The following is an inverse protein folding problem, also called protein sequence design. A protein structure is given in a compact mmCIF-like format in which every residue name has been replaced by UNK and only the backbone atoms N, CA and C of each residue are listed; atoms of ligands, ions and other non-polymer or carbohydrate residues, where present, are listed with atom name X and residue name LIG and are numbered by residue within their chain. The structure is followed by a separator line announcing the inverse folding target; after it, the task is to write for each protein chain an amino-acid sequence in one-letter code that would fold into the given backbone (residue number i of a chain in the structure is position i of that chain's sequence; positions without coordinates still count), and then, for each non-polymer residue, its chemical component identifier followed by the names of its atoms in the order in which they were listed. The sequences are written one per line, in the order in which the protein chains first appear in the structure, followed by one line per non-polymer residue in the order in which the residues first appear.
data_IF_685682501698
#
_entry.id   IF_685682501698
#
_cell.length_a   1.000
_cell.length_b   1.000
_cell.length_c   1.000
_cell.angle_alpha   90.00
_cell.angle_beta   90.00
_cell.angle_gamma   90.00
#
_symmetry.space_group_name_H-M   'P 1'
#
loop_
_entity.id
_entity.type
_entity.pdbx_description
1 polymer ?
#
# COMPACT_ATOMS: atom_id res chain seq x y z
N UNK A 1 -12.98 22.62 -15.25
CA UNK A 1 -13.54 22.15 -14.11
C UNK A 1 -14.20 20.81 -14.65
N UNK A 2 -13.90 19.79 -14.10
CA UNK A 2 -13.81 18.19 -15.15
C UNK A 2 -15.23 17.58 -13.90
N UNK A 3 -16.33 18.15 -14.29
CA UNK A 3 -17.55 17.15 -13.96
C UNK A 3 -17.03 15.42 -14.46
N UNK A 4 -16.26 15.27 -13.02
CA UNK A 4 -15.99 13.58 -13.00
C UNK A 4 -17.72 13.22 -12.14
N UNK A 5 -18.10 12.11 -12.68
CA UNK A 5 -19.32 11.95 -12.65
C UNK A 5 -19.47 11.09 -11.19
N UNK A 6 -19.87 11.93 -10.55
CA UNK A 6 -20.10 11.74 -8.74
C UNK A 6 -21.23 10.11 -8.72
N UNK A 7 -20.27 9.37 -8.58
CA UNK A 7 -20.56 7.47 -9.02
C UNK A 7 -21.04 6.98 -8.05
N UNK A 8 -22.80 7.82 -8.03
CA UNK A 8 -23.77 7.08 -6.75
C UNK A 8 -23.37 5.16 -6.57
N UNK A 9 -23.22 5.65 -5.60
CA UNK A 9 -23.63 4.12 -4.84
C UNK A 9 -25.61 3.64 -5.00
N UNK A 10 -25.64 2.63 -4.71
CA UNK A 10 -26.87 1.94 -4.71
C UNK A 10 -27.67 2.44 -2.86
N UNK A 11 -28.61 3.18 -3.02
CA UNK A 11 -29.31 3.80 -1.47
C UNK A 11 -29.58 2.69 -0.20
N UNK A 12 -29.38 1.59 -0.94
CA UNK A 12 -28.75 0.32 0.09
C UNK A 12 -27.04 0.22 0.78
N UNK A 13 -26.15 0.95 0.17
CA UNK A 13 -24.58 0.84 0.72
C UNK A 13 -24.49 2.17 1.29
N UNK A 14 -23.66 1.39 2.56
CA UNK A 14 -23.54 3.17 3.16
C UNK A 14 -21.78 3.41 2.70
N UNK A 15 -21.14 4.27 2.81
CA UNK A 15 -19.57 4.19 2.88
C UNK A 15 -18.51 4.60 3.88
N UNK A 16 -18.11 4.25 4.20
CA UNK A 16 -16.95 4.74 5.77
C UNK A 16 -16.15 5.61 5.06
N UNK A 17 -15.45 6.08 5.91
CA UNK A 17 -14.43 7.17 6.01
C UNK A 17 -13.55 6.03 5.28
N UNK A 18 -12.25 7.53 4.64
CA UNK A 18 -10.85 6.76 3.74
C UNK A 18 -9.77 6.15 5.31
N UNK A 19 -9.63 4.98 4.38
CA UNK A 19 -8.67 4.45 5.06
C UNK A 19 -7.20 4.37 4.72
N UNK A 20 -6.19 4.88 6.23
CA UNK A 20 -4.58 5.24 5.26
C UNK A 20 -4.76 6.93 4.57
N UNK A 21 -5.84 7.73 5.04
CA UNK A 21 -5.28 9.15 4.23
C UNK A 21 -3.98 9.82 5.06
N UNK A 22 -3.61 9.53 6.42
CA UNK A 22 -2.22 9.78 6.75
C UNK A 22 -1.15 9.40 6.82
N UNK A 23 -1.45 7.85 5.91
CA UNK A 23 -0.10 6.81 5.60
C UNK A 23 1.07 7.72 5.34
N UNK A 24 0.96 8.29 4.42
CA UNK A 24 2.56 9.09 3.94
C UNK A 24 2.91 9.62 5.24
N UNK A 25 2.01 10.57 5.70
CA UNK A 25 2.76 11.03 7.02
C UNK A 25 3.41 10.14 7.68
N UNK A 26 2.71 9.27 8.11
CA UNK A 26 3.11 8.15 8.89
C UNK A 26 4.47 7.72 8.61
N UNK A 27 4.58 7.17 7.63
CA UNK A 27 5.48 6.65 6.94
C UNK A 27 7.23 7.53 6.92
N UNK A 28 6.75 8.89 6.97
CA UNK A 28 7.42 9.70 6.96
C UNK A 28 7.93 9.94 8.28
N UNK A 29 7.56 9.97 8.93
CA UNK A 29 7.62 10.18 10.76
C UNK A 29 8.10 9.03 11.06
N UNK A 30 7.69 7.57 10.45
CA UNK A 30 8.37 6.46 11.53
C UNK A 30 9.93 6.45 10.64
N UNK A 31 10.29 6.60 9.52
CA UNK A 31 11.95 6.83 8.83
C UNK A 31 12.57 7.96 9.84
N UNK A 32 11.70 8.91 10.19
CA UNK A 32 12.45 9.83 10.85
C UNK A 32 12.91 9.56 12.56
N UNK A 33 11.53 8.96 12.95
CA UNK A 33 11.89 8.20 14.30
C UNK A 33 13.16 7.18 14.17
N UNK A 34 13.10 6.10 13.38
CA UNK A 34 14.43 4.76 12.96
C UNK A 34 15.46 5.28 12.84
N UNK A 35 15.28 6.36 12.44
CA UNK A 35 16.83 7.65 12.13
C UNK A 35 17.17 7.78 13.28
N UNK A 36 16.01 8.69 14.10
CA UNK A 36 16.54 9.60 15.59
C UNK A 36 17.11 7.90 16.36
N UNK A 37 16.19 7.06 16.97
CA UNK A 37 16.56 6.87 17.50
C UNK A 37 17.70 5.34 17.66
N UNK A 38 18.00 5.20 16.43
CA UNK A 38 19.11 4.91 16.32
C UNK A 38 20.47 5.36 16.34
N UNK A 39 20.40 7.00 16.57
CA UNK A 39 21.83 7.22 17.05
C UNK A 39 22.50 6.77 17.98
N UNK A 40 23.86 6.93 17.73
CA UNK A 40 24.89 6.12 19.06
C UNK A 40 24.81 7.22 20.29
N UNK A 41 24.20 6.16 21.10
CA UNK A 41 24.99 6.71 22.84
C UNK A 41 26.18 7.48 22.78
N UNK A 42 26.56 8.30 23.30
CA UNK A 42 27.74 8.72 23.15
C UNK A 42 28.53 9.64 21.71
N UNK A 43 28.12 9.81 20.66
CA UNK A 43 28.14 10.45 19.71
C UNK A 43 27.72 11.69 19.42
N UNK A 44 27.42 12.70 20.41
CA UNK A 44 27.29 14.26 20.41
C UNK A 44 25.47 14.23 20.70
N UNK A 45 24.94 15.34 19.88
CA UNK A 45 23.75 15.49 19.36
C UNK A 45 22.97 14.81 19.00
N UNK A 46 22.21 14.26 18.09
CA UNK A 46 21.80 13.75 17.11
C UNK A 46 21.23 14.64 15.64
N UNK A 47 21.72 14.64 14.80
CA UNK A 47 21.51 15.25 13.38
C UNK A 47 20.10 16.02 13.78
N UNK A 48 19.55 17.07 13.76
CA UNK A 48 18.72 17.49 13.15
C UNK A 48 18.32 17.18 11.52
N UNK A 49 16.67 16.44 11.70
CA UNK A 49 16.07 16.16 10.59
C UNK A 49 15.26 17.18 9.72
N UNK A 50 15.05 17.64 8.36
CA UNK A 50 14.58 18.19 7.92
C UNK A 50 13.82 17.49 6.58
N UNK A 51 12.92 18.05 6.30
CA UNK A 51 11.84 17.49 5.22
C UNK A 51 12.32 18.26 3.59
N UNK A 52 12.39 19.69 3.42
CA UNK A 52 12.49 20.42 2.80
C UNK A 52 13.95 20.75 2.67
N UNK A 53 15.14 20.44 1.35
CA UNK A 53 15.73 21.29 1.19
C UNK A 53 16.14 22.56 0.81
N UNK A 54 16.89 23.41 2.42
CA UNK A 54 17.14 24.69 2.77
C UNK A 54 18.45 24.98 2.14
N UNK A 55 18.89 26.05 1.67
CA UNK A 55 20.20 26.54 1.65
C UNK A 55 20.36 27.19 3.26
N UNK A 56 21.22 25.98 4.18
CA UNK A 56 21.46 26.00 5.22
C UNK A 56 23.26 26.84 5.49
N UNK A 57 23.37 27.72 6.06
CA UNK A 57 24.66 28.49 6.16
C UNK A 57 25.50 27.40 6.90
N UNK A 58 26.62 27.00 6.39
CA UNK A 58 27.83 26.55 6.78
C UNK A 58 28.55 26.02 7.93
N UNK A 59 28.00 26.90 9.04
CA UNK A 59 27.98 27.26 10.49
C UNK A 59 26.88 26.75 11.00
N UNK A 60 25.81 26.12 10.66
CA UNK A 60 25.11 25.09 11.26
C UNK A 60 25.28 23.64 11.89
N UNK A 61 24.84 22.96 12.90
CA UNK A 61 25.24 22.10 13.05
C UNK A 61 24.44 20.77 11.93
N UNK A 62 24.76 19.10 12.20
CA UNK A 62 24.37 18.39 11.40
C UNK A 62 22.84 18.30 10.99
N UNK A 63 22.91 18.21 9.24
CA UNK A 63 21.69 18.02 8.89
C UNK A 63 21.54 17.01 8.09
N UNK A 64 19.96 15.91 8.72
CA UNK A 64 19.72 14.93 7.17
C UNK A 64 18.28 15.75 7.04
N UNK A 65 18.61 15.82 5.55
CA UNK A 65 17.34 16.68 4.53
C UNK A 65 17.03 14.77 4.20
N UNK A 66 15.46 14.60 4.52
CA UNK A 66 14.49 13.37 3.77
C UNK A 66 13.56 13.80 3.42
N UNK A 67 13.50 13.83 1.98
CA UNK A 67 12.75 14.45 0.94
C UNK A 67 11.88 13.69 0.55
N UNK A 68 10.56 13.02 0.42
CA UNK A 68 10.09 12.73 -0.44
C UNK A 68 9.85 12.98 -1.90
N UNK A 69 10.67 12.90 -3.17
CA UNK A 69 10.00 13.53 -4.22
C UNK A 69 9.07 12.92 -5.58
N UNK A 70 9.11 11.80 -4.97
CA UNK A 70 8.63 10.89 -6.00
C UNK A 70 7.19 10.05 -5.52
N UNK A 71 5.85 9.66 -5.32
CA UNK A 71 5.34 8.86 -5.32
C UNK A 71 4.47 8.35 -6.47
N UNK A 72 4.77 6.89 -6.62
CA UNK A 72 4.83 6.14 -7.56
C UNK A 72 3.66 4.87 -7.58
N UNK A 73 2.63 4.38 -8.24
CA UNK A 73 1.84 3.17 -7.87
C UNK A 73 2.61 2.06 -8.35
N UNK A 74 2.57 1.56 -7.54
CA UNK A 74 3.18 -0.35 -7.61
C UNK A 74 2.32 -1.13 -9.27
N UNK A 75 2.84 -0.88 -10.78
CA UNK A 75 1.70 -1.33 -11.50
C UNK A 75 1.83 -2.42 -11.41
N UNK A 76 2.64 -3.51 -10.68
CA UNK A 76 3.19 -4.76 -11.19
C UNK A 76 2.05 -5.54 -9.93
N UNK A 77 1.63 -5.11 -9.19
CA UNK A 77 0.35 -5.20 -7.59
C UNK A 77 -0.86 -4.72 -8.66
N UNK A 78 -0.94 -4.89 -9.28
CA UNK A 78 -2.65 -3.70 -9.87
C UNK A 78 -3.88 -5.12 -10.22
N UNK A 79 -4.18 -5.25 -9.50
CA UNK A 79 -5.56 -6.40 -8.99
C UNK A 79 -6.39 -5.47 -9.62
N UNK A 80 -7.46 -6.50 -10.47
CA UNK A 80 -8.35 -6.29 -10.97
C UNK A 80 -9.44 -5.54 -10.13
N UNK A 81 -9.86 -4.86 -10.85
CA UNK A 81 -11.05 -3.81 -9.97
C UNK A 81 -12.14 -4.06 -9.55
N UNK A 82 -12.16 -5.21 -8.70
CA UNK A 82 -12.97 -6.35 -7.82
C UNK A 82 -13.46 -5.84 -6.41
N UNK A 83 -15.00 -5.58 -5.95
CA UNK A 83 -14.90 -5.30 -4.79
C UNK A 83 -15.09 -6.71 -4.02
N UNK A 84 -14.26 -7.29 -2.55
CA UNK A 84 -14.52 -8.29 -1.83
C UNK A 84 -14.81 -8.15 -0.58
N UNK A 85 -15.24 -9.30 -0.41
CA UNK A 85 -15.68 -9.26 1.13
C UNK A 85 -14.33 -8.60 1.98
N UNK A 86 -14.81 -7.56 2.89
CA UNK A 86 -13.25 -7.59 4.04
C UNK A 86 -12.82 -7.98 5.14
N UNK A 87 -11.74 -8.76 5.30
CA UNK A 87 -11.44 -9.37 6.62
C UNK A 87 -12.57 -9.45 7.38
N UNK A 88 -13.10 -8.16 8.01
CA UNK A 88 -13.59 -7.99 9.39
C UNK A 88 -15.13 -8.81 8.76
N UNK A 89 -15.72 -8.83 7.73
CA UNK A 89 -17.13 -9.76 7.42
C UNK A 89 -16.86 -11.23 7.37
N UNK A 90 -15.20 -11.28 6.57
CA UNK A 90 -15.29 -13.17 7.03
C UNK A 90 -14.83 -13.50 8.20
N UNK A 91 -14.77 -12.85 9.17
CA UNK A 91 -14.23 -12.95 10.64
C UNK A 91 -16.11 -12.91 11.51
N UNK A 92 -16.97 -12.26 10.89
CA UNK A 92 -18.05 -11.99 11.41
C UNK A 92 -19.12 -13.01 10.79
N UNK A 93 -18.97 -13.88 9.82
CA UNK A 93 -19.86 -14.99 8.90
C UNK A 93 -19.80 -15.81 9.69
N UNK A 94 -19.44 -16.26 10.67
CA UNK A 94 -19.41 -18.03 11.60
C UNK A 94 -20.61 -17.63 12.79
N UNK A 95 -20.75 -16.29 13.05
CA UNK A 95 -21.98 -15.74 14.06
C UNK A 95 -22.98 -15.09 13.04
N UNK A 96 -24.27 -16.25 12.79
CA UNK A 96 -25.19 -16.54 11.72
C UNK A 96 -26.25 -14.95 12.22
N UNK A 97 -25.84 -14.05 11.89
CA UNK A 97 -26.44 -12.44 12.03
C UNK A 97 -26.95 -12.17 10.90
N UNK A 98 -28.06 -11.46 10.35
CA UNK A 98 -28.49 -11.01 9.21
C UNK A 98 -27.65 -9.89 8.69
N UNK A 99 -26.49 -9.85 9.66
CA UNK A 99 -25.68 -8.29 9.32
C UNK A 99 -25.05 -7.77 7.72
N UNK A 100 -25.44 -6.49 8.01
CA UNK A 100 -24.63 -5.81 6.17
C UNK A 100 -23.26 -6.74 6.16
N UNK A 101 -22.78 -6.77 4.83
CA UNK A 101 -21.54 -7.29 4.64
C UNK A 101 -20.93 -6.03 4.46
N UNK A 102 -19.41 -6.33 4.86
CA UNK A 102 -19.05 -5.30 4.47
C UNK A 102 -17.43 -5.13 3.80
N UNK A 103 -17.36 -4.85 2.50
CA UNK A 103 -16.77 -4.93 1.35
C UNK A 103 -15.78 -3.96 1.16
N UNK A 104 -14.65 -4.18 0.94
CA UNK A 104 -13.18 -3.35 0.56
C UNK A 104 -12.92 -3.52 -1.19
N UNK A 105 -12.03 -2.44 -1.28
CA UNK A 105 -11.06 -2.75 -2.52
C UNK A 105 -10.26 -3.01 -2.34
N UNK A 106 -9.19 -3.77 -3.08
CA UNK A 106 -8.04 -4.46 -3.27
C UNK A 106 -7.04 -2.93 -2.99
N UNK A 107 -6.08 -2.70 -1.79
CA UNK A 107 -4.83 -1.89 -1.59
C UNK A 107 -4.49 -1.38 -2.86
N UNK A 108 -4.58 -0.12 -3.03
CA UNK A 108 -3.33 0.83 -4.01
C UNK A 108 -2.25 0.73 -3.11
N UNK A 109 -1.30 -0.45 -3.82
CA UNK A 109 0.18 -0.47 -3.51
C UNK A 109 0.66 0.81 -4.26
N UNK A 110 1.96 1.26 -3.10
CA UNK A 110 2.38 2.73 -3.73
C UNK A 110 4.04 2.32 -3.11
N UNK A 111 4.60 3.15 -3.83
CA UNK A 111 6.24 3.05 -3.80
C UNK A 111 6.52 4.66 -3.71
N UNK A 112 6.94 5.15 -1.92
CA UNK A 112 6.87 6.41 -1.85
C UNK A 112 8.91 6.42 -1.80
N UNK A 113 9.42 7.38 -2.90
CA UNK A 113 10.66 7.77 -3.16
C UNK A 113 11.23 8.68 -2.31
N UNK A 114 12.36 8.45 -1.12
CA UNK A 114 12.89 9.65 -0.52
C UNK A 114 14.31 9.29 -0.97
N UNK A 115 14.86 11.01 -1.15
CA UNK A 115 16.18 11.09 -1.52
C UNK A 115 16.54 11.83 0.46
N UNK A 116 17.61 11.30 0.81
CA UNK A 116 18.20 11.43 2.22
C UNK A 116 19.14 11.90 1.74
N UNK A 117 19.62 13.46 1.99
CA UNK A 117 20.96 14.31 2.13
C UNK A 117 21.55 14.65 2.77
N UNK A 118 22.93 14.82 3.12
CA UNK A 118 23.62 14.91 4.24
C UNK A 118 23.91 16.15 4.74
N UNK A 119 24.12 17.41 5.44
CA UNK A 119 24.33 18.40 5.88
C UNK A 119 25.67 18.63 6.70
N UNK A 120 27.12 18.75 6.60
CA UNK A 120 27.67 19.36 7.72
C UNK A 120 28.66 20.10 7.28
N UNK A 121 29.19 20.71 8.27
CA UNK A 121 30.40 21.94 7.90
C UNK A 121 31.46 21.11 7.65
N UNK A 122 31.92 19.88 7.49
CA UNK A 122 32.82 19.13 7.40
C UNK A 122 32.72 18.22 6.28
N UNK A 123 33.41 18.05 5.52
CA UNK A 123 33.26 17.30 4.44
C UNK A 123 33.33 15.37 5.08
N UNK A 124 34.29 15.09 5.68
CA UNK A 124 34.85 13.86 6.53
C UNK A 124 33.24 13.69 7.58
N UNK A 125 32.38 14.79 7.89
CA UNK A 125 31.60 14.30 8.73
C UNK A 125 30.16 14.12 8.07
N UNK A 126 30.26 15.02 7.23
CA UNK A 126 29.02 14.42 6.00
C UNK A 126 29.10 13.26 5.57
N UNK A 127 30.29 12.52 5.29
CA UNK A 127 30.66 11.58 4.59
C UNK A 127 30.22 9.71 5.84
N UNK A 128 30.39 10.59 6.89
CA UNK A 128 30.85 9.64 8.27
C UNK A 128 29.08 9.13 8.57
N UNK A 129 28.55 10.50 8.57
CA UNK A 129 27.36 10.34 8.34
C UNK A 129 25.82 10.07 7.55
N UNK A 130 26.23 9.89 5.81
CA UNK A 130 25.91 9.38 4.85
C UNK A 130 26.32 7.97 5.32
N UNK A 131 26.96 7.46 5.62
CA UNK A 131 27.42 5.95 6.25
C UNK A 131 26.96 5.48 7.09
N UNK A 132 26.63 5.95 8.24
CA UNK A 132 25.93 5.83 9.18
C UNK A 132 24.13 5.45 8.98
N UNK A 133 23.69 6.89 7.99
CA UNK A 133 22.11 6.65 7.48
C UNK A 133 22.21 5.01 6.87
N UNK A 134 23.40 5.18 5.75
CA UNK A 134 23.21 3.61 4.93
C UNK A 134 23.05 2.78 5.70
N UNK A 135 24.09 2.01 6.75
CA UNK A 135 23.93 1.17 7.80
C UNK A 135 22.68 1.14 8.56
N UNK A 136 21.91 2.01 9.21
CA UNK A 136 21.07 1.81 9.88
C UNK A 136 19.77 1.88 8.91
N UNK A 137 19.54 2.24 7.80
CA UNK A 137 18.64 1.60 7.01
C UNK A 137 18.60 0.34 5.93
N UNK A 138 19.66 -0.19 6.42
CA UNK A 138 19.97 -1.25 5.33
C UNK A 138 19.51 -2.48 6.43
N UNK A 139 19.86 -1.97 7.47
CA UNK A 139 19.13 -2.95 8.43
C UNK A 139 17.68 -3.25 8.56
N UNK A 140 17.04 -1.80 8.53
CA UNK A 140 15.58 -1.10 8.52
C UNK A 140 14.80 -2.90 7.88
N UNK A 141 14.45 -3.61 8.28
CA UNK A 141 13.44 -4.82 7.82
C UNK A 141 11.84 -4.10 7.23
N UNK A 142 12.08 -3.32 8.07
CA UNK A 142 10.42 -2.49 8.02
C UNK A 142 10.43 -1.26 9.00
N UNK A 143 10.05 -0.37 8.36
CA UNK A 143 9.61 1.19 9.08
C UNK A 143 8.35 0.88 10.09
N UNK A 144 7.41 0.57 9.84
CA UNK A 144 5.84 0.29 10.02
C UNK A 144 5.36 -1.30 9.93
N UNK A 145 5.45 -1.61 11.57
CA UNK A 145 5.40 -3.47 11.60
C UNK A 145 3.87 -3.05 13.12
N UNK A 146 2.52 -2.73 12.48
CA UNK A 146 1.89 -2.56 13.58
C UNK A 146 0.36 -3.21 13.34
N UNK A 147 -0.53 -3.35 14.30
CA UNK A 147 -1.78 -4.06 13.64
C UNK A 147 -2.78 -2.56 12.85
N UNK A 148 -3.16 -3.47 11.67
CA UNK A 148 -4.06 -2.92 11.12
C UNK A 148 -5.18 -1.91 11.54
N UNK A 149 -5.31 -0.63 11.29
CA UNK A 149 -6.54 0.00 11.73
C UNK A 149 -7.61 -0.02 10.67
N UNK A 150 -8.76 -0.47 11.01
CA UNK A 150 -9.91 -0.18 10.16
C UNK A 150 -11.02 0.73 10.62
N UNK A 151 -11.51 1.59 9.81
CA UNK A 151 -12.12 2.30 10.43
C UNK A 151 -13.76 2.13 9.67
N UNK A 152 -15.24 1.55 10.93
CA UNK A 152 -15.95 1.25 10.27
C UNK A 152 -16.90 2.41 9.58
N UNK A 153 -18.39 1.67 8.62
CA UNK A 153 -19.08 2.96 8.41
C UNK A 153 -19.52 3.74 9.55
N UNK A 154 -20.00 3.23 10.57
CA UNK A 154 -20.18 3.48 12.25
C UNK A 154 -19.28 5.14 12.34
N UNK A 155 -18.01 4.66 12.00
CA UNK A 155 -17.21 5.86 12.76
C UNK A 155 -16.59 4.79 13.52
N UNK A 156 -16.57 3.75 14.26
CA UNK A 156 -15.76 2.67 15.21
C UNK A 156 -14.34 2.77 14.46
N UNK A 157 -13.40 2.31 15.28
CA UNK A 157 -12.21 2.09 14.99
C UNK A 157 -11.77 0.78 15.56
N UNK A 158 -11.45 -0.40 14.67
CA UNK A 158 -11.19 -1.52 15.00
C UNK A 158 -10.56 -2.19 14.17
N UNK A 159 -9.89 -3.24 15.14
CA UNK A 159 -8.74 -4.17 14.47
C UNK A 159 -8.87 -5.70 12.92
N UNK A 160 -8.33 -5.88 12.32
CA UNK A 160 -9.14 -6.94 11.46
C UNK A 160 -9.92 -8.21 12.46
N UNK A 161 -9.75 -8.29 13.74
CA UNK A 161 -10.53 -8.99 14.19
C UNK A 161 -12.01 -8.94 14.73
N UNK A 162 -12.39 -7.56 14.17
CA UNK A 162 -13.32 -6.75 15.04
C UNK A 162 -13.41 -6.60 16.23
N UNK A 163 -12.18 -6.30 16.94
CA UNK A 163 -11.62 -5.75 18.04
C UNK A 163 -11.62 -4.15 17.99
N UNK A 164 -11.80 -3.51 19.45
CA UNK A 164 -10.97 -2.16 19.43
C UNK A 164 -9.74 -1.96 18.87
N UNK A 165 -9.38 -0.77 18.19
CA UNK A 165 -8.28 -0.93 17.61
C UNK A 165 -7.10 -0.26 18.94
N UNK A 166 -6.15 -1.22 18.70
CA UNK A 166 -5.18 -0.57 19.74
C UNK A 166 -3.65 -0.93 19.36
N UNK A 167 -2.80 -0.30 19.67
CA UNK A 167 -1.48 -0.58 18.92
C UNK A 167 -0.53 -1.74 19.91
N UNK A 168 -0.91 -2.37 20.55
CA UNK A 168 -0.21 -3.40 21.35
C UNK A 168 -1.00 -4.61 21.31
N UNK A 169 -1.79 -4.64 20.28
CA UNK A 169 -2.56 -5.80 20.05
C UNK A 169 -1.58 -7.05 19.09
N UNK A 170 -1.03 -8.34 19.59
CA UNK A 170 -0.64 -8.72 19.17
C UNK A 170 -1.04 -10.36 18.87
N UNK A 171 -2.15 -10.43 18.80
CA UNK A 171 -3.00 -11.62 18.87
C UNK A 171 -2.78 -12.29 17.51
N UNK A 172 -2.94 -13.37 17.78
CA UNK A 172 -2.26 -14.35 16.40
C UNK A 172 -3.77 -14.08 15.31
N UNK A 173 -3.55 -13.75 14.21
CA UNK A 173 -4.45 -13.80 12.92
C UNK A 173 -4.68 -11.90 12.75
N UNK A 174 -4.53 -11.42 13.16
CA UNK A 174 -4.56 -9.77 13.46
C UNK A 174 -3.55 -9.70 11.97
N UNK A 175 -3.92 -8.57 11.29
CA UNK A 175 -3.30 -8.15 9.95
C UNK A 175 -2.18 -7.17 10.49
N UNK A 176 -1.37 -6.91 9.71
CA UNK A 176 -0.36 -6.29 10.40
C UNK A 176 0.14 -5.37 9.08
N UNK A 177 0.51 -3.91 9.21
CA UNK A 177 0.39 -2.87 8.37
C UNK A 177 2.00 -3.42 8.24
N UNK A 178 2.70 -3.36 6.69
CA UNK A 178 3.86 -3.40 6.75
C UNK A 178 4.26 -2.46 6.19
N UNK A 179 5.63 -1.90 6.19
CA UNK A 179 6.11 -0.81 5.31
C UNK A 179 7.31 -1.34 5.03
N UNK A 180 7.79 -1.83 4.22
CA UNK A 180 9.24 -2.34 3.73
C UNK A 180 9.58 -1.15 2.98
N UNK A 181 11.83 -1.09 3.48
CA UNK A 181 12.43 0.10 2.78
C UNK A 181 13.18 -0.78 2.27
N UNK A 182 13.91 0.21 0.84
CA UNK A 182 14.89 -0.45 0.19
C UNK A 182 15.69 0.41 -0.40
N UNK A 183 16.99 0.41 -0.37
CA UNK A 183 17.95 1.26 -1.15
C UNK A 183 17.74 1.16 -2.47
N UNK A 184 17.41 2.56 -3.59
CA UNK A 184 17.66 2.15 -4.83
C UNK A 184 18.35 3.42 -5.63
N UNK A 185 18.51 3.21 -6.93
CA UNK A 185 19.48 3.80 -7.34
C UNK A 185 18.60 4.68 -8.57
N UNK A 186 17.78 5.57 -7.98
CA UNK A 186 16.40 6.27 -9.04
C UNK A 186 17.31 7.52 -9.39
N UNK A 187 18.18 8.41 -9.20
CA UNK A 187 19.07 9.16 -9.49
C UNK A 187 20.25 8.97 -10.10
N UNK A 188 20.53 9.65 -11.08
CA UNK A 188 22.10 9.87 -12.01
C UNK A 188 22.54 10.77 -11.18
N UNK A 189 23.32 11.14 -11.33
CA UNK A 189 24.17 12.41 -10.59
C UNK A 189 23.83 13.52 -12.02
N UNK A 190 23.78 13.43 -12.56
CA UNK A 190 23.10 14.76 -13.52
C UNK A 190 21.36 15.16 -12.74
N UNK A 191 21.10 14.11 -13.14
CA UNK A 191 19.58 14.17 -12.10
C UNK A 191 19.58 15.15 -10.99
N UNK A 192 20.20 14.35 -10.00
CA UNK A 192 20.63 14.95 -8.71
C UNK A 192 21.34 16.22 -8.92
N UNK A 193 22.26 16.77 -9.59
CA UNK A 193 22.39 18.03 -9.56
C UNK A 193 21.45 19.06 -10.14
N UNK A 194 20.60 18.55 -11.20
CA UNK A 194 19.15 19.38 -11.53
C UNK A 194 18.37 19.52 -10.41
N UNK A 195 18.53 18.56 -9.88
CA UNK A 195 17.01 18.25 -8.53
C UNK A 195 17.65 19.53 -7.01
N UNK A 196 19.02 19.40 -6.69
CA UNK A 196 19.69 20.47 -6.23
C UNK A 196 19.50 21.73 -6.45
N UNK A 197 20.05 21.90 -7.96
CA UNK A 197 19.64 23.66 -8.67
C UNK A 197 18.40 24.20 -8.32
N UNK A 198 17.16 23.27 -8.98
CA UNK A 198 15.62 23.40 -9.11
C UNK A 198 15.48 23.90 -7.75
N UNK A 199 15.65 23.16 -6.08
CA UNK A 199 15.46 23.24 -5.09
C UNK A 199 16.37 24.84 -4.57
N UNK A 200 16.91 25.07 -5.39
CA UNK A 200 17.75 26.28 -5.07
C UNK A 200 19.30 25.90 -3.87
N UNK A 201 19.40 24.83 -3.63
CA UNK A 201 20.20 24.20 -2.77
C UNK A 201 21.54 23.49 -3.40
N UNK A 202 22.70 23.62 -2.21
CA UNK A 202 24.13 23.38 -2.66
C UNK A 202 24.12 21.68 -2.80
N UNK A 203 24.48 21.22 -3.90
CA UNK A 203 24.98 19.89 -3.88
C UNK A 203 25.54 19.22 -2.72
N UNK A 204 24.98 17.82 -2.10
CA UNK A 204 25.04 17.26 -1.50
C UNK A 204 25.23 16.11 -1.36
N UNK A 205 26.01 15.23 -0.67
CA UNK A 205 25.66 13.63 -1.16
C UNK A 205 24.88 12.97 -0.18
N UNK A 206 24.30 12.19 -0.75
CA UNK A 206 22.87 11.59 -0.73
C UNK A 206 22.94 10.29 -1.10
N UNK A 207 21.66 9.65 -0.63
CA UNK A 207 21.14 8.11 -0.72
C UNK A 207 19.89 8.26 -1.21
N UNK A 208 19.10 7.36 -1.93
CA UNK A 208 17.91 7.11 -2.27
C UNK A 208 17.07 5.62 -1.52
N UNK A 209 15.71 5.77 -1.25
CA UNK A 209 15.45 4.86 -0.71
C UNK A 209 13.85 4.60 -0.77
N UNK A 210 13.70 3.60 -1.21
CA UNK A 210 12.09 3.44 -1.66
C UNK A 210 11.48 2.97 -0.68
N UNK A 211 10.05 3.57 0.20
CA UNK A 211 9.02 2.35 1.07
C UNK A 211 8.34 2.09 0.46
N UNK A 212 7.81 1.14 0.55
CA UNK A 212 6.73 0.19 -0.22
C UNK A 212 5.46 -0.09 1.28
N UNK A 213 4.36 0.65 0.51
CA UNK A 213 3.02 0.42 1.57
C UNK A 213 1.81 0.64 0.82
N UNK A 214 0.97 0.10 1.67
CA UNK A 214 -0.76 -0.27 0.79
C UNK A 214 -1.60 0.68 1.25
N UNK A 215 -2.69 1.10 0.68
CA UNK A 215 -3.54 2.41 1.11
C UNK A 215 -4.47 1.84 0.79
N UNK A 216 -5.47 1.20 2.10
CA UNK A 216 -6.57 0.78 1.29
C UNK A 216 -7.59 2.02 1.28
N UNK A 217 -8.55 1.43 0.61
CA UNK A 217 -9.66 2.45 0.42
C UNK A 217 -10.79 2.63 1.27
N UNK A 218 -12.38 3.00 0.94
CA UNK A 218 -12.63 3.03 2.19
C UNK A 218 -13.37 2.12 2.30
N UNK A 219 -14.26 0.96 3.08
CA UNK A 219 -15.17 0.19 3.90
C UNK A 219 -16.75 0.61 3.88
N UNK A 220 -17.31 -0.47 3.05
CA UNK A 220 -19.10 -0.35 1.80
C UNK A 220 -20.00 -1.29 2.92
N UNK A 221 -20.50 -0.58 3.70
CA UNK A 221 -21.80 -1.75 4.32
C UNK A 221 -22.84 -1.84 3.19
N UNK A 222 -23.44 -3.41 3.12
CA UNK A 222 -24.52 -2.84 2.50
C UNK A 222 -24.92 -4.33 2.21
N UNK A 223 -25.91 -5.32 2.07
CA UNK A 223 -26.70 -6.50 2.33
C UNK A 223 -25.45 -7.68 1.49
N UNK A 224 -25.62 -8.87 1.71
CA UNK A 224 -25.17 -10.05 1.32
C UNK A 224 -25.55 -10.15 -0.16
N UNK A 225 -24.78 -9.62 -1.15
CA UNK A 225 -25.31 -10.26 -2.71
C UNK A 225 -24.73 -11.72 -2.38
N UNK A 226 -24.74 -12.45 -3.57
CA UNK A 226 -24.46 -13.91 -3.48
C UNK A 226 -23.10 -13.86 -3.05
N UNK A 227 -21.67 -13.80 -2.75
CA UNK A 227 -20.94 -13.58 -3.04
C UNK A 227 -20.32 -15.29 -3.17
N UNK A 228 -19.69 -16.43 -4.10
CA UNK A 228 -19.58 -17.11 -4.19
C UNK A 228 -18.15 -16.76 -3.80
N UNK A 229 -18.07 -16.93 -2.40
CA UNK A 229 -16.36 -17.22 -2.06
C UNK A 229 -15.51 -18.00 -2.88
N UNK A 230 -14.48 -17.35 -3.88
CA UNK A 230 -13.51 -17.94 -4.10
C UNK A 230 -12.68 -17.97 -2.81
N UNK A 231 -13.36 -18.81 -1.54
CA UNK A 231 -12.55 -19.35 -0.80
C UNK A 231 -11.20 -19.72 -1.54
N UNK A 232 -10.07 -18.94 -1.86
CA UNK A 232 -8.73 -20.01 -2.34
C UNK A 232 -9.06 -21.44 -1.54
N UNK A 233 -9.70 -22.67 -2.49
CA UNK A 233 -9.70 -24.30 -1.82
C UNK A 233 -8.55 -24.10 -1.26
N UNK A 234 -8.01 -24.85 -0.18
CA UNK A 234 -6.64 -24.84 0.80
C UNK A 234 -6.12 -25.34 -0.49
N UNK A 235 -4.95 -25.75 -1.09
CA UNK A 235 -4.08 -25.98 -2.18
C UNK A 235 -4.43 -27.41 -1.80
N UNK A 236 -5.41 -28.64 -2.68
CA UNK A 236 -5.61 -29.68 -2.42
C UNK A 236 -4.48 -30.47 -2.68
N UNK A 237 -3.07 -31.17 -1.51
CA UNK A 237 -2.50 -32.02 -2.37
C UNK A 237 -2.90 -33.24 -2.85
N UNK A 238 -2.84 -33.17 -4.30
CA UNK A 238 -2.98 -33.78 -5.32
C UNK A 238 -3.43 -34.99 -4.92
N UNK A 239 -3.82 -36.25 -4.69
CA UNK A 239 -3.96 -37.85 -4.59
C UNK A 239 -3.11 -38.01 -6.03
N UNK A 240 -1.55 -38.92 -5.24
CA UNK A 240 -0.97 -39.20 -5.74
C UNK A 240 -1.60 -40.47 -7.11
N UNK A 241 -1.21 -39.42 -8.64
CA UNK A 241 -1.41 -39.63 -9.81
C UNK A 241 -1.84 -38.69 -10.41
N UNK A 242 -2.45 -37.54 -10.30
CA UNK A 242 -3.19 -36.20 -11.28
C UNK A 242 -1.64 -35.33 -11.30
N UNK A 243 -0.99 -35.70 -12.82
CA UNK A 243 0.10 -34.66 -12.84
C UNK A 243 -0.30 -33.57 -13.48
N UNK A 244 -0.62 -32.09 -13.45
CA UNK A 244 -0.84 -30.96 -14.07
C UNK A 244 -0.37 -31.01 -15.74
N UNK A 245 -0.29 -31.87 -16.78
CA UNK A 245 0.06 -31.59 -18.03
C UNK A 245 -0.36 -32.12 -18.95
N UNK A 246 -2.00 -31.66 -19.25
CA UNK A 246 -2.80 -31.54 -20.44
C UNK A 246 -2.83 -32.46 -21.47
N UNK A 247 -2.98 -33.07 -21.31
CA UNK A 247 -3.25 -34.97 -21.67
C UNK A 247 -4.87 -35.65 -21.84
N UNK A 248 -5.51 -35.09 -22.48
CA UNK A 248 -6.98 -35.91 -22.01
C UNK A 248 -7.13 -36.97 -22.93
N UNK A 249 -7.62 -37.89 -22.39
CA UNK A 249 -8.18 -39.40 -22.26
C UNK A 249 -9.06 -39.66 -23.45
N UNK A 250 -9.49 -40.09 -24.64
CA UNK A 250 -10.23 -39.52 -25.36
C UNK A 250 -11.54 -40.45 -25.03
N UNK A 251 -12.62 -40.20 -24.44
CA UNK A 251 -13.67 -40.58 -24.65
C UNK A 251 -15.34 -40.01 -23.48
N UNK A 252 -15.91 -39.77 -24.61
CA UNK A 252 -17.52 -39.28 -23.98
C UNK A 252 -17.97 -38.06 -23.82
N UNK A 253 -18.24 -37.15 -24.72
CA UNK A 253 -19.12 -36.01 -24.76
C UNK A 253 -21.02 -35.96 -24.39
N UNK A 254 -21.27 -36.25 -23.40
CA UNK A 254 -23.11 -35.94 -23.57
C UNK A 254 -23.44 -34.96 -24.34
N UNK A 255 -24.24 -34.80 -25.31
CA UNK A 255 -24.73 -33.15 -25.69
C UNK A 255 -25.29 -32.28 -24.90
N UNK A 256 -25.03 -31.16 -24.63
CA UNK A 256 -26.33 -30.31 -24.38
C UNK A 256 -26.58 -29.75 -22.98
N UNK A 257 -25.20 -28.26 -22.60
CA UNK A 257 -25.66 -27.36 -22.04
C UNK A 257 -25.20 -25.90 -22.38
N UNK A 258 -25.90 -25.24 -22.80
CA UNK A 258 -25.11 -23.79 -23.63
C UNK A 258 -25.21 -22.77 -22.56
N UNK A 259 -23.96 -21.94 -23.13
CA UNK A 259 -23.28 -20.53 -22.50
C UNK A 259 -24.30 -20.47 -21.19
N UNK A 260 -23.50 -20.45 -20.35
CA UNK A 260 -23.37 -19.80 -18.82
C UNK A 260 -22.49 -19.17 -18.83
N UNK A 261 -22.45 -17.49 -18.96
CA UNK A 261 -21.72 -16.71 -18.54
C UNK A 261 -21.68 -16.31 -16.79
N UNK A 262 -20.41 -16.44 -16.41
CA UNK A 262 -20.35 -16.45 -14.94
C UNK A 262 -20.81 -15.15 -14.67
N UNK A 263 -22.01 -15.12 -13.26
CA UNK A 263 -22.66 -14.02 -13.03
C UNK A 263 -21.72 -13.37 -12.14
N UNK A 264 -21.59 -11.99 -12.08
CA UNK A 264 -20.94 -10.95 -11.30
C UNK A 264 -21.27 -11.14 -9.70
N UNK A 265 -20.10 -11.09 -9.48
CA UNK A 265 -20.08 -10.97 -7.48
C UNK A 265 -19.75 -9.71 -7.35
N UNK A 266 -20.57 -8.74 -6.43
CA UNK A 266 -20.56 -7.96 -5.44
C UNK A 266 -22.02 -7.20 -5.45
N UNK A 267 -22.04 -5.73 -5.58
CA UNK A 267 -22.93 -4.80 -5.35
C UNK A 267 -23.32 -4.48 -6.98
N UNK A 268 -24.33 -4.75 -7.80
CA UNK A 268 -25.07 -4.67 -9.10
C UNK A 268 -24.63 -3.18 -9.45
N UNK A 269 -23.73 -4.11 -10.42
CA UNK A 269 -22.89 -2.84 -11.82
C UNK A 269 -22.08 -3.43 -12.04
N UNK A 270 -21.54 -2.92 -13.46
CA UNK A 270 -19.94 -3.29 -14.51
C UNK A 270 -20.71 -4.77 -15.25
N UNK A 271 -21.73 -4.82 -15.72
CA UNK A 271 -21.36 -5.24 -17.16
C UNK A 271 -20.74 -4.71 -18.19
N UNK A 272 -20.02 -4.58 -18.95
CA UNK A 272 -19.12 -3.67 -19.97
C UNK A 272 -20.49 -4.26 -20.96
N UNK A 273 -20.76 -3.44 -21.63
CA UNK A 273 -21.73 -3.12 -23.00
C UNK A 273 -20.71 -3.45 -24.02
N UNK A 274 -20.88 -4.68 -24.52
CA UNK A 274 -19.73 -4.99 -25.85
C UNK A 274 -20.31 -3.47 -26.45
N UNK A 275 -18.68 -2.96 -26.80
CA UNK A 275 -18.97 -2.30 -28.23
C UNK A 275 -19.43 -2.04 -29.70
N UNK A 276 -20.33 -1.98 -29.74
CA UNK A 276 -21.36 -2.18 -30.60
C UNK A 276 -20.73 -1.33 -31.94
N UNK A 277 -19.72 -2.23 -32.50
CA UNK A 277 -18.82 -1.35 -33.91
C UNK A 277 -19.97 -1.43 -34.69
N UNK A 278 -20.33 0.32 -34.93
CA UNK A 278 -21.02 0.52 -36.13
C UNK A 278 -20.29 0.85 -37.10
N UNK A 279 -19.97 -0.01 -38.20
CA UNK A 279 -19.70 0.04 -39.08
C UNK A 279 -20.72 0.34 -39.84
N UNK A 280 -21.22 1.42 -40.55
CA UNK A 280 -21.98 1.61 -41.68
C UNK A 280 -21.44 2.55 -42.51
N UNK A 281 -20.50 2.24 -43.63
CA UNK A 281 -20.44 3.28 -44.96
C UNK A 281 -21.83 3.94 -45.26
N UNK A 282 -22.06 4.67 -45.67
CA UNK A 282 -22.75 5.92 -46.65
C UNK A 282 -22.00 7.00 -46.01
#
# INVERSE_FOLDING_TARGET
MSDTPERRLPETFRQGPLQGAELIGEVTEALHRWLLDGWPEGAGPPPRIEENLSFVPKDREEILYVYMYRVARNESLMNAKQWRPSILSLNKLDKNTDDDVLYERPPLFLHLFYMVAVHSRFRSEAERLLGWVMMRLSDASHLIYRPRRYILPSGDVVDSLGKPWTLETREDGVEMEKVALGMVDDFSIGDAINFFTINEAPFRPFLTYRAMCAMRGRLLSGPATQVRSLRPEPWHTHPPGERPGGRMVPGHQPPGAGSGAPKQIGPPGYGHRPIEDNESED
#
